data_IF_516814087652
#
_entry.id   IF_516814087652
#
_cell.length_a   1.000
_cell.length_b   1.000
_cell.length_c   1.000
_cell.angle_alpha   90.00
_cell.angle_beta   90.00
_cell.angle_gamma   90.00
#
_symmetry.space_group_name_H-M   'P 1'
#
loop_
_entity.id
_entity.type
_entity.pdbx_description
1 polymer ?
#
# COMPACT_ATOMS: atom_id res chain seq x y z
N UNK A 1 13.07 -2.90 -10.69
CA UNK A 1 14.30 -3.21 -9.69
C UNK A 1 15.10 -1.93 -9.84
N UNK A 2 15.82 -1.45 -10.88
CA UNK A 2 16.58 -0.27 -10.71
C UNK A 2 16.57 1.09 -9.78
N UNK A 3 15.11 1.17 -10.10
CA UNK A 3 14.21 2.39 -9.83
C UNK A 3 14.22 1.86 -8.50
N UNK A 4 14.14 1.33 -7.71
CA UNK A 4 13.53 0.68 -6.10
C UNK A 4 15.33 0.38 -5.58
N UNK A 5 16.04 0.06 -6.20
CA UNK A 5 18.12 0.44 -6.05
C UNK A 5 17.86 2.00 -5.90
N UNK A 6 17.58 2.90 -6.77
CA UNK A 6 17.64 4.12 -7.10
C UNK A 6 17.37 4.87 -5.84
N UNK A 7 16.42 4.46 -5.17
CA UNK A 7 15.49 5.10 -4.00
C UNK A 7 15.89 4.23 -2.70
N UNK A 8 16.84 3.69 -2.28
CA UNK A 8 17.64 2.93 -1.92
C UNK A 8 17.29 1.55 -1.02
N UNK A 9 16.19 1.05 -1.61
CA UNK A 9 15.80 -0.16 -1.50
C UNK A 9 16.74 -1.59 -2.20
N UNK A 10 17.85 -1.94 -1.01
CA UNK A 10 19.04 -3.25 -1.18
C UNK A 10 18.50 -4.25 -1.94
N UNK A 11 17.36 -4.72 -1.43
CA UNK A 11 16.77 -5.86 -1.83
C UNK A 11 15.50 -6.20 -2.71
N UNK A 12 15.17 -5.26 -3.32
CA UNK A 12 14.02 -5.33 -4.15
C UNK A 12 14.24 -6.61 -5.02
N UNK A 13 13.00 -6.93 -4.71
CA UNK A 13 12.78 -8.44 -5.08
C UNK A 13 13.46 -9.33 -4.95
N UNK A 14 13.88 -9.46 -3.90
CA UNK A 14 15.23 -10.94 -3.50
C UNK A 14 14.12 -11.61 -2.34
N UNK A 15 13.31 -10.33 -1.40
CA UNK A 15 12.34 -10.32 -0.52
C UNK A 15 10.94 -10.47 -0.21
N UNK A 16 10.39 -10.59 -0.37
CA UNK A 16 8.98 -10.43 0.28
C UNK A 16 8.38 -9.13 0.53
N UNK A 17 9.02 -8.79 1.57
CA UNK A 17 8.88 -7.43 2.37
C UNK A 17 9.92 -6.56 2.44
N UNK A 18 10.33 -5.66 2.26
CA UNK A 18 11.07 -4.79 2.41
C UNK A 18 11.87 -4.34 3.52
N UNK A 19 13.02 -4.76 4.20
CA UNK A 19 13.22 -4.59 5.51
C UNK A 19 13.61 -3.38 6.20
N UNK A 20 14.15 -2.42 4.96
CA UNK A 20 14.19 -1.02 4.89
C UNK A 20 12.63 0.00 5.47
N UNK A 21 11.58 -0.88 5.34
CA UNK A 21 10.12 -0.59 5.98
C UNK A 21 9.79 -1.14 7.16
N UNK A 22 9.88 -2.68 6.95
CA UNK A 22 9.31 -3.76 7.98
C UNK A 22 10.30 -4.66 8.53
N UNK A 23 11.88 -4.10 8.48
CA UNK A 23 12.56 -4.32 9.72
C UNK A 23 12.66 -4.20 11.08
N UNK A 24 12.79 -4.49 11.73
CA UNK A 24 12.31 -4.10 13.75
C UNK A 24 13.02 -2.78 14.06
N UNK A 25 14.63 -2.80 13.52
CA UNK A 25 15.16 -1.68 14.22
C UNK A 25 14.50 -0.23 12.86
N UNK A 26 13.56 -0.35 11.83
CA UNK A 26 13.20 0.90 11.03
C UNK A 26 12.30 0.64 11.46
N UNK A 27 11.13 -0.10 11.80
CA UNK A 27 9.96 0.13 12.48
C UNK A 27 9.92 0.65 13.69
N UNK A 28 10.94 0.59 14.22
CA UNK A 28 11.61 1.71 15.98
C UNK A 28 11.90 2.83 15.63
N UNK A 29 12.24 3.16 14.84
CA UNK A 29 12.72 4.49 13.85
C UNK A 29 11.61 5.48 14.14
N UNK A 30 11.62 6.37 14.36
CA UNK A 30 10.86 8.09 14.71
C UNK A 30 10.13 7.49 12.80
N UNK A 31 10.71 7.96 11.38
CA UNK A 31 10.06 8.09 10.34
C UNK A 31 9.66 6.82 10.34
N UNK A 32 9.95 5.60 10.84
CA UNK A 32 9.09 4.05 10.22
C UNK A 32 8.49 3.65 10.76
N UNK A 33 8.06 4.36 12.16
CA UNK A 33 7.14 3.95 13.06
C UNK A 33 5.95 5.06 12.13
N UNK A 34 6.04 6.53 12.07
CA UNK A 34 5.26 7.68 11.44
C UNK A 34 4.64 6.96 10.35
N UNK A 35 5.55 6.55 9.34
CA UNK A 35 4.64 5.71 8.18
C UNK A 35 3.51 4.35 8.33
N UNK A 36 4.52 3.70 9.31
CA UNK A 36 3.33 2.22 9.50
C UNK A 36 2.63 3.02 10.10
N UNK A 37 2.43 3.77 11.28
CA UNK A 37 1.07 4.55 11.72
C UNK A 37 0.20 5.20 10.75
N UNK A 38 0.39 6.03 9.96
CA UNK A 38 -0.56 6.75 8.78
C UNK A 38 -0.75 5.75 7.95
N UNK A 39 -0.02 5.10 7.69
CA UNK A 39 -0.55 3.90 6.64
C UNK A 39 -1.57 3.22 7.18
N UNK A 40 -1.41 2.68 8.28
CA UNK A 40 -2.57 1.78 8.91
C UNK A 40 -3.79 2.29 9.19
N UNK A 41 -3.29 3.72 9.65
CA UNK A 41 -4.89 4.26 9.80
C UNK A 41 -5.79 4.60 8.99
N UNK A 42 -4.72 5.40 7.54
CA UNK A 42 -5.49 5.36 6.48
C UNK A 42 -6.14 4.42 5.78
N UNK A 43 -5.42 2.90 5.60
CA UNK A 43 -6.03 1.76 4.92
C UNK A 43 -7.07 1.53 6.10
N UNK A 44 -7.42 1.19 6.95
CA UNK A 44 -8.18 0.73 8.64
C UNK A 44 -9.46 2.15 7.57
N UNK A 45 -9.38 2.95 7.69
CA UNK A 45 -10.72 4.46 7.41
C UNK A 45 -10.65 4.37 6.21
N UNK A 46 -9.99 4.12 5.03
CA UNK A 46 -10.53 3.43 3.76
C UNK A 46 -11.30 2.49 3.59
N UNK A 47 -10.83 1.30 4.08
CA UNK A 47 -11.48 0.09 3.95
C UNK A 47 -13.10 0.38 4.55
N UNK A 48 -12.69 0.97 5.72
CA UNK A 48 -14.10 1.59 6.66
C UNK A 48 -15.47 2.40 5.65
N UNK A 49 -14.52 3.49 4.96
CA UNK A 49 -15.26 4.02 4.21
C UNK A 49 -15.86 3.75 2.53
N UNK A 50 -14.83 2.30 2.09
CA UNK A 50 -15.50 1.80 0.65
C UNK A 50 -16.47 0.96 1.39
N UNK A 51 -16.92 0.54 2.63
CA UNK A 51 -17.04 -0.49 3.04
C UNK A 51 -17.32 -2.19 2.91
N UNK A 52 -15.93 -2.84 3.04
CA UNK A 52 -15.43 -3.20 2.72
C UNK A 52 -13.45 -3.13 2.31
N UNK A 53 -13.27 -4.52 2.39
CA UNK A 53 -11.70 -4.60 2.16
C UNK A 53 -11.48 -4.83 0.57
N UNK A 54 -10.55 -4.57 -0.22
CA UNK A 54 -9.89 -4.71 -1.71
C UNK A 54 -10.25 -5.94 -2.02
N UNK A 55 -9.96 -7.23 -1.03
CA UNK A 55 -10.29 -8.58 -1.60
C UNK A 55 -11.63 -8.55 -1.55
N UNK A 56 -12.52 -8.11 -0.73
CA UNK A 56 -14.08 -8.32 -0.79
C UNK A 56 -14.94 -7.95 -2.24
N UNK A 57 -13.80 -6.34 -2.78
CA UNK A 57 -14.55 -6.04 -3.37
C UNK A 57 -13.94 -6.21 -4.89
N UNK A 58 -12.61 -7.11 -4.75
CA UNK A 58 -12.17 -7.27 -6.12
C UNK A 58 -12.38 -9.05 -6.44
N UNK A 59 -12.98 -9.72 -5.23
CA UNK A 59 -12.92 -11.43 -5.37
C UNK A 59 -14.33 -11.56 -5.64
N UNK A 60 -15.19 -10.56 -4.59
CA UNK A 60 -16.63 -11.88 -4.40
C UNK A 60 -17.54 -10.68 -5.63
N UNK A 61 -17.26 -8.95 -5.13
CA UNK A 61 -17.82 -8.48 -5.52
C UNK A 61 -18.09 -7.78 -7.24
N UNK A 62 -16.79 -8.10 -7.43
CA UNK A 62 -16.53 -7.80 -8.83
C UNK A 62 -16.65 -9.19 -9.57
N UNK A 63 -16.57 -10.91 -9.16
CA UNK A 63 -17.11 -11.84 -9.71
C UNK A 63 -18.78 -11.98 -9.35
N UNK A 64 -19.23 -10.67 -8.96
CA UNK A 64 -21.12 -10.83 -8.64
C UNK A 64 -21.60 -9.39 -9.78
N UNK A 65 -20.26 -8.87 -10.66
CA UNK A 65 -20.65 -7.82 -11.23
C UNK A 65 -20.79 -6.43 -10.49
N UNK A 66 -20.68 -6.47 -9.39
CA UNK A 66 -21.04 -5.14 -8.57
C UNK A 66 -20.98 -3.81 -8.72
N UNK A 67 -21.43 -3.55 -9.43
CA UNK A 67 -20.82 -1.70 -9.72
C UNK A 67 -20.18 -0.98 -8.68
N UNK A 68 -20.71 -1.27 -7.82
CA UNK A 68 -20.22 0.01 -6.17
C UNK A 68 -18.50 -0.95 -5.79
N UNK A 69 -18.66 -2.07 -6.16
CA UNK A 69 -17.61 -3.35 -6.12
C UNK A 69 -15.95 -2.46 -7.03
N UNK A 70 -16.65 -2.60 -8.17
CA UNK A 70 -16.26 -1.74 -9.70
C UNK A 70 -14.97 -0.57 -9.30
N UNK A 71 -16.41 0.30 -8.89
CA UNK A 71 -15.36 2.14 -8.80
C UNK A 71 -14.53 1.58 -7.46
N UNK A 72 -15.03 0.99 -6.14
CA UNK A 72 -14.33 0.67 -5.14
C UNK A 72 -13.01 0.09 -6.00
N UNK A 73 -12.53 -1.05 -6.50
CA UNK A 73 -11.70 -1.38 -7.11
C UNK A 73 -10.67 -0.25 -7.85
N UNK A 74 -10.99 0.42 -9.02
CA UNK A 74 -10.53 1.65 -9.43
C UNK A 74 -9.76 2.61 -8.59
N UNK A 75 -10.97 2.85 -7.57
CA UNK A 75 -10.24 3.57 -6.64
C UNK A 75 -8.99 3.14 -5.85
N UNK A 76 -8.92 2.01 -5.21
CA UNK A 76 -7.35 1.02 -4.81
C UNK A 76 -6.68 1.26 -5.70
N UNK A 77 -7.12 0.82 -7.08
CA UNK A 77 -6.01 0.88 -7.97
C UNK A 77 -5.37 1.97 -8.31
N UNK A 78 -5.45 3.27 -8.30
CA UNK A 78 -5.53 4.76 -8.11
C UNK A 78 -4.73 5.22 -7.33
N UNK A 79 -5.15 5.08 -5.99
CA UNK A 79 -4.22 5.34 -4.82
C UNK A 79 -2.54 4.25 -4.50
N UNK A 80 -3.10 3.00 -5.08
CA UNK A 80 -1.85 2.45 -5.33
C UNK A 80 -1.08 3.10 -6.11
N UNK A 81 -0.81 3.29 -7.51
CA UNK A 81 -0.44 3.92 -8.51
C UNK A 81 0.04 5.27 -7.84
N UNK A 82 -0.73 5.94 -7.64
CA UNK A 82 -0.13 7.25 -6.91
C UNK A 82 0.80 6.99 -5.69
N UNK A 83 0.54 5.97 -4.50
CA UNK A 83 1.78 6.00 -3.97
C UNK A 83 2.39 5.19 -4.29
N UNK A 84 3.13 4.19 -5.02
CA UNK A 84 4.37 3.86 -6.18
C UNK A 84 4.37 4.95 -6.64
N UNK A 85 4.40 5.94 -7.51
CA UNK A 85 4.80 6.85 -7.81
C UNK A 85 5.38 7.77 -7.88
N UNK A 86 4.27 8.96 -6.84
CA UNK A 86 4.43 9.68 -6.32
C UNK A 86 5.20 9.60 -4.79
N UNK A 87 4.41 9.22 -3.93
CA UNK A 87 5.03 9.00 -2.34
C UNK A 87 5.59 8.32 -2.40
N UNK A 88 5.66 7.31 -3.02
CA UNK A 88 7.29 6.76 -2.46
C UNK A 88 8.39 6.89 -2.50
N UNK A 89 8.73 7.84 -3.86
CA UNK A 89 10.04 8.24 -4.26
C UNK A 89 10.05 9.52 -3.44
N UNK A 90 9.58 10.13 -2.79
CA UNK A 90 8.95 11.28 -2.13
C UNK A 90 9.41 11.30 -0.41
N UNK A 91 9.22 10.00 0.22
CA UNK A 91 9.40 9.77 1.55
C UNK A 91 10.74 8.40 1.72
N UNK A 92 11.36 7.97 0.53
CA UNK A 92 12.36 7.23 0.31
C UNK A 92 13.34 7.78 -0.41
#
# INVERSE_FOLDING_TARGET
IEDLAAIGFKDAGATYLPNEIFGIENMLTLKGFLILLIAGIMVGFGARWAGGCTSGHAIVGLSNLELPSLIAVIGFFIGGLVMTWFILPLIF
#
